data_IF_202500567719
#
_entry.id   IF_202500567719
#
_cell.length_a   1.000
_cell.length_b   1.000
_cell.length_c   1.000
_cell.angle_alpha   90.00
_cell.angle_beta   90.00
_cell.angle_gamma   90.00
#
_symmetry.space_group_name_H-M   'P 1'
#
loop_
_entity.id
_entity.type
_entity.pdbx_description
1 polymer ?
#
# COMPACT_ATOMS: atom_id res chain seq x y z
N UNK A 1 -16.24 1.17 -14.67
CA UNK A 1 -15.08 0.50 -13.72
C UNK A 1 -15.07 1.03 -12.73
N UNK A 2 -15.04 0.62 -11.48
CA UNK A 2 -14.54 1.48 -10.48
C UNK A 2 -13.00 1.58 -10.67
N UNK A 3 -12.59 2.65 -10.18
CA UNK A 3 -10.65 2.04 -9.90
C UNK A 3 -10.57 2.84 -8.76
N UNK A 4 -9.23 2.07 -8.46
CA UNK A 4 -8.27 2.76 -7.23
C UNK A 4 -7.07 3.85 -7.72
N UNK A 5 -6.74 4.50 -7.55
CA UNK A 5 -5.40 4.90 -7.26
C UNK A 5 -4.55 4.80 -6.25
N UNK A 6 -3.47 4.15 -6.55
CA UNK A 6 -2.45 4.00 -5.28
C UNK A 6 -1.46 4.60 -5.80
N UNK A 7 -0.89 5.30 -4.37
CA UNK A 7 0.11 6.39 -4.14
C UNK A 7 1.28 6.16 -3.16
N UNK A 8 2.28 5.94 -3.79
CA UNK A 8 3.53 5.72 -2.97
C UNK A 8 3.93 7.12 -2.15
N UNK A 9 3.26 6.65 -0.32
CA UNK A 9 3.15 7.90 -0.17
C UNK A 9 4.80 7.81 0.78
N UNK A 10 5.51 6.72 1.52
CA UNK A 10 6.94 6.94 2.36
C UNK A 10 7.75 5.38 1.95
N UNK A 11 8.89 5.73 1.41
CA UNK A 11 9.92 4.10 1.77
C UNK A 11 10.45 4.27 3.17
N UNK A 12 10.53 2.89 3.84
CA UNK A 12 10.89 3.04 4.90
C UNK A 12 11.99 1.62 5.09
N UNK A 13 13.20 2.20 5.98
CA UNK A 13 13.88 0.93 6.53
C UNK A 13 13.79 0.62 7.98
N UNK A 14 13.78 -0.50 8.46
CA UNK A 14 13.62 -0.72 9.92
C UNK A 14 14.92 -1.42 10.00
N UNK A 15 16.09 -0.12 10.28
CA UNK A 15 17.57 -0.15 10.33
C UNK A 15 17.83 -1.34 12.03
N UNK A 16 17.34 -1.12 12.53
CA UNK A 16 17.70 -1.93 13.89
C UNK A 16 17.47 -3.71 13.58
N UNK A 17 15.94 -3.86 12.89
CA UNK A 17 15.73 -5.35 12.15
C UNK A 17 16.82 -5.48 11.05
N UNK A 18 17.00 -4.96 10.53
CA UNK A 18 17.88 -5.30 9.30
C UNK A 18 19.50 -5.54 9.96
N UNK A 19 19.79 -4.47 10.67
CA UNK A 19 21.43 -4.89 11.14
C UNK A 19 21.13 -6.13 11.79
N UNK A 20 20.22 -6.12 13.16
CA UNK A 20 20.22 -8.32 13.31
C UNK A 20 20.03 -9.44 12.56
N UNK A 21 18.97 -9.39 11.37
CA UNK A 21 18.46 -10.38 10.96
C UNK A 21 19.06 -10.26 9.33
N UNK A 22 19.58 -9.19 8.25
CA UNK A 22 19.99 -9.40 7.08
C UNK A 22 21.54 -9.70 6.51
N UNK A 23 21.98 -10.88 6.47
CA UNK A 23 22.99 -11.08 6.31
C UNK A 23 24.29 -9.73 5.47
N UNK A 24 23.93 -8.28 5.27
CA UNK A 24 24.34 -7.24 4.79
C UNK A 24 23.74 -6.61 4.82
N UNK A 25 24.26 -5.39 4.26
CA UNK A 25 23.48 -4.01 4.20
C UNK A 25 22.42 -4.10 3.39
N UNK A 26 21.34 -3.75 3.45
CA UNK A 26 20.00 -3.04 3.06
C UNK A 26 19.48 -2.33 3.13
N UNK A 27 18.85 -1.36 1.75
CA UNK A 27 18.17 0.08 1.96
C UNK A 27 16.66 -0.25 1.81
N UNK A 28 16.19 0.82 1.11
CA UNK A 28 15.25 0.90 1.61
C UNK A 28 14.25 -0.01 -0.28
N UNK A 29 13.01 -0.30 -0.31
CA UNK A 29 12.68 -0.86 -1.36
C UNK A 29 13.29 -0.04 -2.74
N UNK A 30 13.76 -0.93 -3.40
CA UNK A 30 14.41 -0.24 -4.99
C UNK A 30 13.15 -0.45 -6.29
N UNK A 31 12.26 -1.01 -5.52
CA UNK A 31 10.58 -1.18 -6.59
C UNK A 31 10.07 0.42 -6.72
N UNK A 32 9.78 0.95 -5.86
CA UNK A 32 8.96 1.89 -5.83
C UNK A 32 9.92 3.28 -5.26
N UNK A 33 9.53 4.47 -5.69
CA UNK A 33 9.88 5.57 -5.11
C UNK A 33 9.14 6.71 -4.96
N UNK A 34 8.94 7.38 -3.72
CA UNK A 34 7.53 8.59 -3.37
C UNK A 34 7.01 9.34 -4.41
N UNK A 35 5.74 9.23 -3.98
CA UNK A 35 5.26 10.33 -5.11
C UNK A 35 4.77 9.39 -6.61
N UNK A 36 5.19 7.74 -6.49
CA UNK A 36 4.50 7.07 -7.24
C UNK A 36 3.24 6.53 -7.77
N UNK A 37 2.88 6.71 -8.66
CA UNK A 37 1.29 6.78 -8.80
C UNK A 37 0.89 5.45 -9.85
N UNK A 38 -0.06 5.17 -9.47
CA UNK A 38 -0.97 3.99 -9.96
C UNK A 38 -2.39 4.11 -10.34
N UNK A 39 -2.47 3.48 -11.46
CA UNK A 39 -4.73 2.78 -11.44
C UNK A 39 -4.71 1.54 -11.18
N UNK A 40 -5.24 0.85 -10.20
CA UNK A 40 -5.49 -0.18 -10.33
C UNK A 40 -7.24 -0.28 -10.45
N UNK A 41 -7.43 -1.69 -11.20
CA UNK A 41 -8.54 -2.11 -10.78
C UNK A 41 -7.97 -3.59 -9.69
N UNK A 42 -8.95 -4.50 -10.71
CA UNK A 42 -8.75 -6.17 -9.61
C UNK A 42 -7.63 -6.79 -10.55
N UNK A 43 -6.99 -6.15 -11.73
CA UNK A 43 -5.69 -6.49 -12.28
C UNK A 43 -5.11 -5.83 -11.32
N UNK A 44 -3.47 -6.19 -10.93
CA UNK A 44 -2.55 -5.36 -10.93
C UNK A 44 -2.13 -4.98 -11.63
N UNK A 45 -1.35 -3.41 -11.68
CA UNK A 45 -0.80 -2.92 -12.20
C UNK A 45 0.14 -3.27 -13.33
N UNK A 46 0.44 -3.00 -14.20
CA UNK A 46 1.73 -2.99 -15.05
C UNK A 46 3.27 -2.31 -14.27
N UNK A 47 3.96 -3.33 -13.87
CA UNK A 47 5.17 -2.63 -12.91
C UNK A 47 5.46 -2.58 -11.55
N UNK A 48 4.27 -3.23 -10.90
CA UNK A 48 3.98 -3.50 -9.62
C UNK A 48 4.56 -4.42 -9.06
N UNK A 49 4.91 -4.23 -8.10
CA UNK A 49 5.63 -5.51 -7.42
C UNK A 49 4.18 -6.76 -7.04
N UNK A 50 4.98 -7.93 -6.69
CA UNK A 50 3.67 -8.75 -6.86
C UNK A 50 2.98 -9.14 -5.53
N UNK A 51 4.54 -8.94 -4.44
CA UNK A 51 3.91 -9.16 -3.31
C UNK A 51 3.59 -8.14 -2.68
N UNK A 52 3.21 -6.30 -2.62
CA UNK A 52 3.17 -5.86 -2.30
C UNK A 52 1.48 -5.57 -2.92
N UNK A 53 1.17 -5.75 -4.28
CA UNK A 53 0.14 -6.04 -4.82
C UNK A 53 -0.97 -7.26 -4.13
N UNK A 54 -0.17 -8.31 -3.81
CA UNK A 54 -1.20 -9.13 -3.05
C UNK A 54 -1.59 -8.62 -1.47
N UNK A 55 -0.83 -7.61 -0.88
CA UNK A 55 -1.38 -7.25 0.49
C UNK A 55 -2.34 -6.20 0.18
N UNK A 56 -1.90 -5.19 -0.65
CA UNK A 56 -2.90 -4.07 -1.19
C UNK A 56 -4.36 -4.71 -2.17
N UNK A 57 -4.01 -5.93 -2.71
CA UNK A 57 -5.81 -6.10 -3.23
C UNK A 57 -6.76 -6.40 -1.97
N UNK A 58 -6.83 -6.99 -1.30
CA UNK A 58 -7.85 -6.65 -0.31
C UNK A 58 -8.85 -5.27 -0.41
N UNK A 59 -7.72 -4.48 -0.45
CA UNK A 59 -8.15 -3.23 0.55
C UNK A 59 -8.65 -2.78 -1.05
N UNK A 60 -8.07 -2.95 -2.27
CA UNK A 60 -8.58 -2.42 -3.80
C UNK A 60 -9.50 -2.96 -3.87
N UNK A 61 -9.90 -4.22 -3.61
CA UNK A 61 -11.15 -4.74 -3.86
C UNK A 61 -12.76 -4.88 -3.12
N UNK A 62 -12.45 -4.21 -1.85
CA UNK A 62 -13.52 -3.78 -1.24
C UNK A 62 -13.76 -2.16 -1.81
N UNK A 63 -13.20 -1.16 -2.01
CA UNK A 63 -13.23 0.22 -2.76
C UNK A 63 -14.36 -0.30 -3.96
N UNK A 64 -13.84 -1.46 -4.84
CA UNK A 64 -14.37 -2.15 -6.05
C UNK A 64 -15.40 -2.42 -5.83
N UNK A 65 -16.01 -2.69 -4.99
CA UNK A 65 -17.08 -3.98 -4.79
C UNK A 65 -18.06 -2.88 -3.77
N UNK A 66 -17.98 -1.67 -3.94
CA UNK A 66 -18.55 -0.53 -3.39
C UNK A 66 -18.71 -0.48 -1.57
N UNK A 67 -17.58 -1.26 -0.93
CA UNK A 67 -17.51 -0.86 0.49
C UNK A 67 -16.38 0.58 0.51
N UNK A 68 -16.23 0.44 1.89
CA UNK A 68 -15.39 1.80 2.36
C UNK A 68 -14.82 1.32 3.40
N UNK A 69 -13.79 2.26 4.05
CA UNK A 69 -12.84 1.78 5.80
C UNK A 69 -13.61 2.91 6.48
N UNK A 70 -15.01 3.35 6.40
CA UNK A 70 -15.41 3.82 7.52
C UNK A 70 -16.52 3.45 8.51
N UNK A 71 -16.59 3.96 9.44
CA UNK A 71 -17.77 3.34 10.58
C UNK A 71 -17.20 1.99 11.60
N UNK A 72 -17.79 1.82 12.37
CA UNK A 72 -17.47 0.60 13.49
C UNK A 72 -15.99 0.24 14.10
N UNK A 73 -15.33 -0.37 13.42
CA UNK A 73 -13.96 -0.71 14.07
C UNK A 73 -12.80 0.47 13.24
N UNK A 74 -13.30 1.10 12.41
CA UNK A 74 -12.84 2.01 11.31
C UNK A 74 -13.24 3.68 11.93
N UNK A 75 -14.71 3.87 12.97
CA UNK A 75 -14.51 4.79 13.04
C UNK A 75 -13.49 5.88 13.58
N UNK A 76 -13.56 6.97 12.78
CA UNK A 76 -11.90 7.85 13.51
C UNK A 76 -10.96 7.51 13.11
N UNK A 77 -10.73 6.66 12.10
CA UNK A 77 -9.37 6.11 12.44
C UNK A 77 -9.02 6.73 10.62
N UNK A 78 -9.45 6.64 9.52
CA UNK A 78 -9.05 7.09 8.11
C UNK A 78 -9.79 8.61 8.21
N UNK A 79 -8.87 9.33 7.43
CA UNK A 79 -9.29 10.49 7.15
C UNK A 79 -10.69 11.02 6.50
N UNK A 80 -11.49 9.97 5.55
CA UNK A 80 -12.14 9.93 5.02
C UNK A 80 -12.42 8.67 4.35
N UNK A 81 -14.17 8.30 3.81
CA UNK A 81 -14.30 6.74 3.48
C UNK A 81 -13.82 6.45 2.36
N UNK A 82 -12.97 7.19 1.54
CA UNK A 82 -12.76 6.66 -0.03
C UNK A 82 -10.81 6.42 -0.29
N UNK A 83 -10.43 7.20 1.51
CA UNK A 83 -8.73 7.11 1.11
C UNK A 83 -8.47 5.48 2.44
N UNK A 84 -7.27 5.03 2.21
CA UNK A 84 -6.82 3.79 3.10
C UNK A 84 -5.44 4.02 2.69
N UNK A 85 -4.77 3.82 4.47
CA UNK A 85 -2.67 3.61 4.09
C UNK A 85 -3.40 2.40 4.69
N UNK A 86 -2.12 1.59 3.44
CA UNK A 86 -1.75 0.36 3.77
C UNK A 86 -0.66 0.19 3.54
N UNK A 87 0.01 -1.32 3.97
CA UNK A 87 1.70 -1.10 3.47
C UNK A 87 2.06 -2.57 2.80
N UNK A 88 3.37 -2.51 2.01
CA UNK A 88 3.90 -3.35 1.72
C UNK A 88 3.78 -4.40 3.23
N UNK A 89 3.82 -5.63 3.31
CA UNK A 89 4.02 -6.48 4.79
C UNK A 89 5.72 -7.07 4.61
N UNK A 90 6.57 -6.17 4.01
CA UNK A 90 8.54 -6.25 4.56
C UNK A 90 8.45 -5.72 5.39
N UNK A 91 8.73 -6.59 6.50
CA UNK A 91 9.22 -6.24 8.14
C UNK A 91 10.84 -5.56 8.07
N UNK A 92 11.30 -5.33 6.88
CA UNK A 92 12.65 -4.95 6.92
C UNK A 92 12.22 -3.77 5.91
N UNK A 93 11.86 -3.57 5.09
CA UNK A 93 11.76 -2.52 4.36
C UNK A 93 10.57 -2.03 3.84
N UNK A 94 9.55 -1.66 4.67
CA UNK A 94 8.37 -1.90 4.55
C UNK A 94 8.00 -0.27 3.12
N UNK A 95 6.99 -0.60 2.43
CA UNK A 95 6.37 0.59 1.76
C UNK A 95 5.25 1.04 2.05
N UNK A 96 4.78 2.37 2.50
CA UNK A 96 3.52 2.81 2.69
C UNK A 96 2.71 3.12 1.57
N UNK A 97 1.83 2.87 1.29
CA UNK A 97 0.83 3.34 0.15
C UNK A 97 -0.36 4.06 0.36
N UNK A 98 -0.59 4.71 -0.38
CA UNK A 98 -2.20 5.53 -0.03
C UNK A 98 -3.08 5.14 -1.32
N UNK A 99 -3.98 4.49 -0.87
CA UNK A 99 -5.07 4.00 -1.57
C UNK A 99 -6.29 4.70 -1.66
N UNK A 100 -7.09 5.47 -3.04
CA UNK A 100 -7.67 6.26 -2.88
C UNK A 100 -9.15 5.84 -4.44
N UNK A 101 -10.31 5.46 -3.97
CA UNK A 101 -11.49 5.49 -4.78
C UNK A 101 -11.46 6.06 -5.54
N UNK A 102 -11.57 5.57 -6.97
CA UNK A 102 -11.85 6.90 -7.76
C UNK A 102 -12.95 6.69 -8.15
N UNK A 103 -13.77 7.40 -8.16
CA UNK A 103 -15.61 7.97 -8.81
C UNK A 103 -15.74 7.59 -9.80
#
# INVERSE_FOLDING_TARGET
MAKCKITVEKLMLNEDLAKEYCQGEVGVCEVFHEGQEFIAGLEKPEGFCDWAWHDLLPYVASFLAGGNFAGEIFDGWMKDDKTMIACCTDGIRPVVFKIEKLA
#
